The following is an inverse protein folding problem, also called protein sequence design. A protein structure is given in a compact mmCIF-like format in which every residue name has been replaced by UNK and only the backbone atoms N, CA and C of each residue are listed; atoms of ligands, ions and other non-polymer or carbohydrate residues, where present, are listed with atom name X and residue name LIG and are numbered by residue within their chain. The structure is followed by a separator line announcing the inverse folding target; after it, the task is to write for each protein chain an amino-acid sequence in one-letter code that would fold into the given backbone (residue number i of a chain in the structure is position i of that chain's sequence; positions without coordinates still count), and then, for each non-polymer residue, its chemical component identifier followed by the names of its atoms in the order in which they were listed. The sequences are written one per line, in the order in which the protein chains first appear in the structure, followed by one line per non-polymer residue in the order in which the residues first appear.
data_IF_724647024165
#
_entry.id   IF_724647024165
#
_cell.length_a   1.000
_cell.length_b   1.000
_cell.length_c   1.000
_cell.angle_alpha   90.00
_cell.angle_beta   90.00
_cell.angle_gamma   90.00
#
_symmetry.space_group_name_H-M   'P 1'
#
loop_
_entity.id
_entity.type
_entity.pdbx_description
1 polymer ?
#
# COMPACT_ATOMS: atom_id res chain seq x y z
N UNK A 1 -16.38 1.61 14.29
CA UNK A 1 -15.81 0.75 12.88
C UNK A 1 -16.48 0.42 11.65
N UNK A 2 -16.78 1.32 11.06
CA UNK A 2 -17.73 0.68 9.61
C UNK A 2 -17.77 -0.16 9.08
N UNK A 3 -17.03 -0.91 8.84
CA UNK A 3 -16.20 -2.11 8.62
C UNK A 3 -17.13 -3.54 8.59
N UNK A 4 -17.46 -3.39 10.10
CA UNK A 4 -18.01 -4.47 10.84
C UNK A 4 -19.48 -4.87 10.56
N UNK A 5 -20.05 -3.04 10.56
CA UNK A 5 -21.51 -3.15 10.35
C UNK A 5 -22.06 -3.62 8.67
N UNK A 6 -21.53 -3.54 7.68
CA UNK A 6 -21.89 -3.37 6.83
C UNK A 6 -22.07 -4.76 5.85
N UNK A 7 -21.77 -6.13 5.96
CA UNK A 7 -21.99 -7.68 5.93
C UNK A 7 -20.97 -7.51 4.53
N UNK A 8 -20.81 -8.92 4.29
CA UNK A 8 -19.71 -9.28 3.11
C UNK A 8 -20.62 -9.97 2.02
N UNK A 9 -20.39 -9.56 1.04
CA UNK A 9 -20.52 -10.10 -0.61
C UNK A 9 -20.00 -10.86 -1.09
N UNK A 10 -20.24 -12.16 -1.72
CA UNK A 10 -19.75 -12.67 -2.53
C UNK A 10 -18.86 -12.79 -3.76
N UNK A 11 -18.03 -13.53 -4.04
CA UNK A 11 -16.39 -13.07 -4.92
C UNK A 11 -16.68 -13.10 -6.43
N UNK A 12 -16.71 -12.96 -7.60
CA UNK A 12 -16.69 -13.09 -8.92
C UNK A 12 -15.14 -12.69 -9.86
N UNK A 13 -14.84 -13.62 -10.68
CA UNK A 13 -13.67 -13.85 -11.36
C UNK A 13 -12.43 -13.11 -10.90
N UNK A 14 -11.70 -14.03 -11.66
CA UNK A 14 -9.98 -13.93 -10.67
C UNK A 14 -8.86 -13.00 -11.10
N UNK A 15 -8.68 -11.65 -11.95
CA UNK A 15 -7.65 -11.61 -12.27
C UNK A 15 -7.58 -10.83 -11.23
N UNK A 16 -5.78 -10.76 -10.72
CA UNK A 16 -5.31 -9.96 -9.15
C UNK A 16 -5.19 -8.66 -9.55
N UNK A 17 -5.38 -7.93 -10.90
CA UNK A 17 -5.52 -6.55 -10.59
C UNK A 17 -6.29 -6.44 -12.12
N UNK A 18 -6.96 -5.50 -11.92
CA UNK A 18 -8.15 -4.64 -12.80
C UNK A 18 -8.20 -3.48 -13.07
N UNK A 19 -8.40 -3.21 -14.42
CA UNK A 19 -8.74 -1.49 -14.50
C UNK A 19 -10.33 -1.21 -14.40
N UNK A 20 -11.13 -0.68 -13.85
CA UNK A 20 -12.44 0.03 -13.81
C UNK A 20 -12.77 1.02 -13.67
N UNK A 21 -13.65 1.62 -13.87
CA UNK A 21 -14.38 2.72 -14.17
C UNK A 21 -14.23 3.44 -12.31
N UNK A 22 -14.19 4.65 -12.23
CA UNK A 22 -13.78 5.21 -10.88
C UNK A 22 -15.20 6.07 -10.37
N UNK A 23 -15.62 5.94 -9.73
CA UNK A 23 -16.90 7.20 -9.19
C UNK A 23 -16.47 8.58 -8.94
N UNK A 24 -17.27 9.19 -9.38
CA UNK A 24 -16.64 10.91 -9.57
C UNK A 24 -15.95 11.28 -8.33
N UNK A 25 -16.94 11.01 -7.64
CA UNK A 25 -16.29 11.70 -6.15
C UNK A 25 -14.86 11.01 -6.05
N UNK A 26 -14.36 10.21 -6.13
CA UNK A 26 -13.50 9.35 -5.75
C UNK A 26 -12.21 10.10 -6.37
N UNK A 27 -12.51 10.70 -7.96
CA UNK A 27 -11.65 11.16 -8.79
C UNK A 27 -11.90 12.68 -8.41
N UNK A 28 -12.99 13.70 -8.00
CA UNK A 28 -12.35 14.46 -7.21
C UNK A 28 -11.57 15.03 -6.20
N UNK A 29 -12.01 13.88 -5.41
CA UNK A 29 -11.08 14.26 -3.57
C UNK A 29 -9.31 13.76 -4.44
N UNK A 30 -9.35 12.72 -5.19
CA UNK A 30 -8.18 12.44 -5.35
C UNK A 30 -7.85 13.86 -5.96
N UNK A 31 -7.96 14.44 -6.84
CA UNK A 31 -7.68 15.50 -7.25
C UNK A 31 -7.58 16.63 -6.77
N UNK A 32 -8.33 16.89 -5.67
CA UNK A 32 -8.44 18.06 -5.02
C UNK A 32 -7.05 17.69 -3.48
N UNK A 33 -6.65 16.23 -3.31
CA UNK A 33 -5.49 15.77 -2.85
C UNK A 33 -4.18 16.36 -3.32
N UNK A 34 -4.01 16.06 -4.69
CA UNK A 34 -3.05 16.33 -5.52
C UNK A 34 -2.45 17.77 -5.84
N UNK A 35 -4.16 18.64 -6.18
CA UNK A 35 -3.45 20.17 -5.90
C UNK A 35 -3.35 21.02 -4.75
N UNK A 36 -3.51 19.96 -3.30
CA UNK A 36 -3.06 20.46 -2.15
C UNK A 36 -1.39 20.04 -2.11
N UNK A 37 -1.14 19.52 -2.81
CA UNK A 37 0.67 19.75 -2.96
C UNK A 37 0.84 21.53 -4.09
N UNK A 38 0.29 21.90 -4.09
CA UNK A 38 0.25 23.34 -4.99
C UNK A 38 0.04 24.52 -3.71
N UNK A 39 -0.01 23.77 -2.34
CA UNK A 39 -0.33 24.48 -1.50
C UNK A 39 -0.10 24.13 -0.05
N UNK A 40 1.06 24.06 0.11
CA UNK A 40 1.98 23.91 1.40
C UNK A 40 1.15 24.08 2.93
N UNK A 41 0.86 25.42 2.51
CA UNK A 41 0.47 26.23 3.66
C UNK A 41 -1.16 25.44 4.27
N UNK A 42 -1.60 25.21 3.42
CA UNK A 42 -3.25 23.90 3.17
C UNK A 42 -2.72 23.25 3.63
N UNK A 43 -1.68 21.99 3.93
CA UNK A 43 -1.81 20.95 4.33
C UNK A 43 -1.96 20.50 5.34
N UNK A 44 -1.24 21.25 6.59
CA UNK A 44 -1.55 20.96 8.26
C UNK A 44 -3.43 20.54 8.37
N UNK A 45 -4.07 21.84 7.84
CA UNK A 45 -5.87 21.51 7.84
C UNK A 45 -5.87 20.97 7.10
N UNK A 46 -5.48 20.86 5.89
CA UNK A 46 -6.58 20.13 4.58
C UNK A 46 -6.47 18.90 4.84
N UNK A 47 -5.10 18.01 4.72
CA UNK A 47 -4.84 17.11 4.46
C UNK A 47 -5.43 15.62 4.97
N UNK A 48 -5.69 15.84 6.70
CA UNK A 48 -5.86 14.76 7.26
C UNK A 48 -8.04 14.53 6.72
N UNK A 49 -8.74 15.91 6.93
CA UNK A 49 -10.13 15.74 6.05
C UNK A 49 -10.01 15.06 5.01
N UNK A 50 -9.03 15.32 4.05
CA UNK A 50 -9.74 15.32 2.59
C UNK A 50 -8.81 13.55 2.48
N UNK A 51 -7.71 13.16 2.62
CA UNK A 51 -8.37 11.79 2.96
C UNK A 51 -9.02 10.92 3.64
N UNK A 52 -9.95 11.29 4.62
CA UNK A 52 -10.32 10.81 5.43
C UNK A 52 -12.59 10.79 4.29
N UNK A 53 -12.14 11.99 3.30
CA UNK A 53 -13.36 12.26 2.67
C UNK A 53 -12.93 10.81 1.47
N UNK A 54 -12.18 10.43 0.76
CA UNK A 54 -11.30 10.04 0.19
C UNK A 54 -11.47 8.20 0.12
N UNK A 55 -11.08 8.23 1.80
CA UNK A 55 -11.52 6.60 2.32
C UNK A 55 -13.15 6.22 2.32
N UNK A 56 -14.05 7.29 2.66
CA UNK A 56 -15.11 7.03 2.85
C UNK A 56 -15.44 6.73 1.72
N UNK A 57 -15.53 7.52 0.34
CA UNK A 57 -16.01 7.24 -1.10
C UNK A 57 -15.54 6.02 -1.65
N UNK A 58 -14.22 5.59 -0.83
CA UNK A 58 -13.61 4.40 -1.69
C UNK A 58 -14.25 3.12 -1.01
N UNK A 59 -14.86 3.27 -0.01
CA UNK A 59 -15.62 2.05 1.28
C UNK A 59 -17.43 2.14 0.74
N UNK A 60 -17.94 3.88 0.70
CA UNK A 60 -18.93 3.69 -0.15
C UNK A 60 -19.50 3.21 -1.67
N UNK A 61 -18.93 3.60 -2.26
CA UNK A 61 -18.80 3.32 -3.92
C UNK A 61 -18.63 2.10 -3.93
N UNK A 62 -18.49 1.87 -5.27
CA UNK A 62 -18.76 0.69 -6.03
C UNK A 62 -17.84 -0.71 -5.53
N UNK A 63 -16.62 -0.25 -5.54
CA UNK A 63 -15.59 -1.29 -5.27
C UNK A 63 -15.38 -1.56 -3.40
N UNK A 64 -16.25 -0.73 -2.62
CA UNK A 64 -16.35 -0.85 -1.29
C UNK A 64 -16.53 -2.13 -0.64
N UNK A 65 -16.99 -2.90 -1.29
CA UNK A 65 -17.29 -4.38 -0.78
C UNK A 65 -15.85 -4.96 -0.81
N UNK A 66 -14.96 -5.30 -2.01
CA UNK A 66 -13.67 -5.57 -2.11
C UNK A 66 -12.70 -4.88 -1.65
N UNK A 67 -12.38 -3.12 -0.87
CA UNK A 67 -12.20 -2.33 -0.13
C UNK A 67 -12.15 -2.91 1.42
N UNK A 68 -13.87 -3.34 1.86
CA UNK A 68 -13.34 -3.50 2.79
C UNK A 68 -13.02 -4.83 3.65
N UNK A 69 -12.84 -6.02 2.58
CA UNK A 69 -12.66 -7.42 2.82
C UNK A 69 -10.74 -7.37 2.84
N UNK A 70 -9.97 -6.22 2.16
CA UNK A 70 -8.67 -5.76 2.68
C UNK A 70 -8.26 -5.46 3.88
N UNK A 71 -9.49 -4.26 4.19
CA UNK A 71 -9.60 -3.76 5.67
C UNK A 71 -9.76 -4.15 6.79
N UNK A 72 -10.18 -5.80 6.49
CA UNK A 72 -11.02 -6.45 7.74
C UNK A 72 -10.04 -6.66 8.79
N UNK A 73 -10.39 -6.17 10.20
CA UNK A 73 -8.74 -5.96 11.13
C UNK A 73 -8.68 -7.65 11.48
N UNK A 74 -7.01 -7.39 11.60
CA UNK A 74 -6.77 -9.36 11.87
C UNK A 74 -6.61 -10.06 10.45
N UNK A 75 -7.01 -9.71 9.20
CA UNK A 75 -6.96 -10.58 8.13
C UNK A 75 -5.48 -10.62 7.75
N UNK A 76 -5.49 -11.10 7.17
CA UNK A 76 -3.58 -12.02 6.30
C UNK A 76 -3.37 -10.38 5.86
N UNK A 77 -4.34 -9.90 5.18
CA UNK A 77 -3.93 -8.59 4.05
C UNK A 77 -3.06 -7.48 5.26
N UNK A 78 -3.89 -7.06 6.48
CA UNK A 78 -3.56 -6.35 7.46
C UNK A 78 -2.06 -6.44 8.01
N UNK A 79 -1.97 -7.92 8.30
CA UNK A 79 -0.59 -8.50 8.95
C UNK A 79 0.12 -8.89 8.23
N UNK A 80 -0.03 -8.45 6.75
CA UNK A 80 1.26 -8.14 5.75
C UNK A 80 1.36 -6.96 5.46
N UNK A 81 0.40 -6.12 5.50
CA UNK A 81 0.70 -4.72 5.16
C UNK A 81 2.24 -3.74 6.25
N UNK A 82 1.49 -4.25 7.64
CA UNK A 82 2.32 -3.95 8.66
C UNK A 82 3.78 -4.28 8.31
N UNK A 83 4.39 -5.72 7.73
CA UNK A 83 5.69 -6.04 7.29
C UNK A 83 6.01 -5.60 5.80
N UNK A 84 4.95 -4.91 5.24
CA UNK A 84 5.11 -3.98 3.78
C UNK A 84 6.04 -2.79 4.39
N UNK A 85 4.93 -2.03 5.34
CA UNK A 85 5.42 -0.90 6.12
C UNK A 85 6.80 -0.95 6.57
N UNK A 86 7.47 -1.76 7.28
CA UNK A 86 8.41 -1.72 7.25
C UNK A 86 9.29 -2.39 6.49
N UNK A 87 9.19 -3.18 5.67
CA UNK A 87 9.95 -3.03 4.06
C UNK A 87 9.93 -2.09 3.44
N UNK A 88 9.22 -0.42 3.58
CA UNK A 88 9.24 0.66 3.11
C UNK A 88 10.24 1.47 3.77
N UNK A 89 10.21 1.20 5.07
CA UNK A 89 11.09 2.32 6.18
C UNK A 89 12.44 1.85 6.31
N UNK A 90 12.72 0.62 5.70
CA UNK A 90 13.90 -0.37 6.21
C UNK A 90 14.91 -0.86 5.03
N UNK A 91 14.09 -0.53 3.71
CA UNK A 91 14.78 -1.11 2.42
C UNK A 91 15.62 -1.10 2.67
N UNK A 92 16.98 -0.90 2.95
CA UNK A 92 18.13 -0.69 2.63
C UNK A 92 19.50 -1.46 3.44
N UNK A 93 18.40 -1.83 4.49
CA UNK A 93 18.42 -2.59 5.63
C UNK A 93 18.37 -4.45 5.27
N UNK A 94 19.50 -4.91 6.04
CA UNK A 94 19.17 -6.62 5.89
C UNK A 94 18.23 -7.28 6.92
N UNK A 95 16.92 -7.57 6.30
CA UNK A 95 15.60 -7.58 7.16
C UNK A 95 15.40 -9.11 7.03
N UNK A 96 15.55 -10.12 7.51
CA UNK A 96 15.39 -11.19 7.62
C UNK A 96 13.92 -11.63 7.36
N UNK A 97 13.94 -12.54 6.83
CA UNK A 97 12.16 -12.90 6.53
C UNK A 97 11.27 -13.59 7.55
N UNK A 98 11.93 -14.17 8.65
CA UNK A 98 11.42 -14.37 9.83
C UNK A 98 11.64 -13.73 10.41
N UNK A 99 11.73 -12.47 11.03
CA UNK A 99 11.68 -11.15 11.51
C UNK A 99 10.37 -10.38 10.89
N UNK A 100 10.07 -10.63 9.47
CA UNK A 100 8.87 -10.00 8.64
C UNK A 100 7.43 -10.90 9.85
N UNK A 101 8.00 -12.53 9.47
CA UNK A 101 6.79 -13.19 9.14
C UNK A 101 6.63 -13.42 11.58
N UNK A 102 7.22 -12.68 12.22
CA UNK A 102 7.06 -12.91 13.48
C UNK A 102 6.09 -11.65 13.66
N UNK A 103 6.57 -10.40 12.46
CA UNK A 103 5.88 -9.20 13.03
C UNK A 103 4.79 -9.16 12.67
N UNK A 104 4.48 -9.97 11.24
CA UNK A 104 2.92 -10.28 10.80
C UNK A 104 2.54 -11.56 11.77
N UNK A 105 2.69 -11.79 12.82
CA UNK A 105 2.28 -13.07 13.62
C UNK A 105 1.94 -14.42 12.90
N UNK A 106 3.03 -14.96 11.97
CA UNK A 106 3.21 -15.98 10.92
C UNK A 106 3.96 -16.28 11.08
N UNK A 107 3.64 -18.00 11.00
CA UNK A 107 5.26 -19.01 10.20
C UNK A 107 5.91 -17.95 8.87
N UNK A 108 6.85 -18.51 8.65
CA UNK A 108 7.90 -18.05 7.27
C UNK A 108 7.39 -18.61 6.23
N UNK A 109 6.41 -19.74 6.49
CA UNK A 109 6.26 -20.57 4.99
C UNK A 109 4.44 -19.93 4.82
N UNK A 110 3.59 -19.74 5.83
CA UNK A 110 2.50 -18.81 6.16
C UNK A 110 2.82 -17.46 5.46
N UNK A 111 3.85 -16.83 5.84
CA UNK A 111 4.25 -15.32 5.76
C UNK A 111 4.55 -15.26 4.31
N UNK A 112 5.13 -15.92 3.68
CA UNK A 112 5.65 -15.78 2.58
C UNK A 112 4.27 -16.00 1.57
N UNK A 113 3.52 -17.54 1.64
CA UNK A 113 2.47 -17.53 0.31
C UNK A 113 1.20 -16.17 0.88
N UNK A 114 1.33 -15.95 1.77
CA UNK A 114 0.28 -14.71 1.76
C UNK A 114 0.84 -13.22 1.86
N UNK A 115 2.07 -12.94 1.61
CA UNK A 115 2.75 -12.04 1.05
C UNK A 115 2.84 -11.70 -0.46
N UNK A 116 3.19 -13.20 -1.08
CA UNK A 116 2.87 -13.07 -2.39
C UNK A 116 1.39 -12.83 -3.30
N UNK A 117 0.67 -13.91 -2.15
CA UNK A 117 -0.86 -13.47 -2.81
C UNK A 117 -1.31 -12.25 -2.76
N UNK A 118 -0.51 -11.07 -1.41
CA UNK A 118 -1.10 -9.86 -1.53
C UNK A 118 -0.23 -9.06 -2.49
N UNK A 119 1.06 -9.18 -2.53
CA UNK A 119 1.88 -8.16 -2.99
C UNK A 119 2.15 -8.72 -4.40
N UNK A 120 1.74 -10.09 -5.38
CA UNK A 120 2.25 -10.29 -6.36
C UNK A 120 3.94 -10.59 -6.42
N UNK A 121 4.70 -10.64 -5.56
CA UNK A 121 6.08 -10.53 -5.19
C UNK A 121 6.56 -11.42 -3.80
N UNK A 122 7.40 -12.29 -3.96
CA UNK A 122 8.02 -12.63 -2.44
C UNK A 122 8.51 -11.42 -1.66
N UNK A 123 8.71 -11.38 -0.24
CA UNK A 123 9.08 -10.65 0.34
C UNK A 123 10.56 -10.43 -0.11
N UNK A 124 11.67 -10.61 -0.54
CA UNK A 124 13.41 -10.70 -0.89
C UNK A 124 12.67 -9.88 -2.71
N UNK A 125 11.92 -10.24 -3.18
CA UNK A 125 11.66 -9.45 -4.68
C UNK A 125 11.04 -8.59 -4.44
N UNK A 126 9.94 -8.22 -3.55
CA UNK A 126 9.42 -7.01 -2.95
C UNK A 126 10.68 -5.88 -2.88
N UNK A 127 11.80 -6.21 -1.83
CA UNK A 127 12.43 -5.49 -1.30
C UNK A 127 13.95 -5.01 -2.55
N UNK A 128 14.32 -5.98 -3.11
CA UNK A 128 14.60 -5.88 -4.10
C UNK A 128 14.29 -4.87 -5.29
N UNK A 129 12.96 -4.41 -5.59
CA UNK A 129 12.25 -3.81 -6.29
C UNK A 129 12.20 -2.31 -5.47
N UNK A 130 12.14 -2.31 -4.11
CA UNK A 130 12.21 -1.16 -3.43
C UNK A 130 13.84 -0.19 -3.58
N UNK A 131 14.63 -0.88 -3.37
CA UNK A 131 15.93 -0.70 -3.78
C UNK A 131 16.55 0.21 -5.18
N UNK A 132 15.76 -0.48 -6.33
CA UNK A 132 15.79 -0.30 -7.52
C UNK A 132 14.97 1.01 -7.93
N UNK A 133 13.73 1.14 -7.60
CA UNK A 133 13.10 2.31 -7.32
C UNK A 133 13.71 3.23 -6.67
N UNK A 134 14.43 3.70 -5.76
CA UNK A 134 15.37 4.09 -4.71
C UNK A 134 16.39 4.40 -5.73
N UNK A 135 17.24 3.60 -6.29
CA UNK A 135 18.50 4.31 -6.63
C UNK A 135 18.34 4.59 -8.19
N UNK A 136 17.25 4.51 -8.47
CA UNK A 136 16.42 5.11 -9.90
C UNK A 136 16.58 6.43 -9.81
N UNK A 137 15.44 6.80 -8.51
CA UNK A 137 15.18 8.38 -8.18
C UNK A 137 16.11 8.91 -7.87
N UNK A 138 17.60 8.53 -7.03
CA UNK A 138 18.71 9.34 -6.86
C UNK A 138 19.29 9.47 -8.49
N UNK A 139 19.53 8.14 -9.56
CA UNK A 139 20.28 8.52 -10.40
C UNK A 139 19.66 10.04 -10.88
N UNK A 140 18.23 9.95 -10.95
CA UNK A 140 17.53 10.74 -11.95
C UNK A 140 17.18 12.28 -11.28
N UNK A 141 16.82 12.14 -10.20
CA UNK A 141 16.59 13.69 -9.40
C UNK A 141 17.94 14.21 -8.88
N UNK A 142 18.69 13.62 -8.45
CA UNK A 142 19.89 13.90 -7.55
C UNK A 142 21.55 13.81 -8.58
N UNK A 143 21.24 13.04 -9.68
CA UNK A 143 22.46 13.10 -10.59
C UNK A 143 23.66 12.17 -9.68
N UNK A 144 23.24 11.05 -9.09
CA UNK A 144 24.09 10.49 -8.26
C UNK A 144 24.78 9.24 -9.61
N UNK A 145 26.12 9.28 -9.30
CA UNK A 145 26.28 8.10 -9.85
C UNK A 145 26.01 6.35 -9.96
N UNK A 146 26.02 5.54 -10.43
CA UNK A 146 25.72 4.05 -10.48
C UNK A 146 25.64 3.53 -9.24
N UNK A 147 27.34 3.58 -9.00
CA UNK A 147 27.76 3.40 -7.81
C UNK A 147 27.50 3.79 -6.45
N UNK A 148 26.98 5.31 -6.54
CA UNK A 148 26.57 5.85 -5.27
C UNK A 148 25.01 5.41 -4.60
N UNK A 149 24.17 5.37 -6.01
CA UNK A 149 22.95 5.03 -6.03
C UNK A 149 22.63 2.83 -5.57
N UNK A 150 23.79 2.46 -5.61
CA UNK A 150 23.94 0.90 -5.24
C UNK A 150 24.27 0.96 -3.75
N UNK A 151 24.86 2.03 -3.21
CA UNK A 151 25.07 2.08 -1.42
C UNK A 151 24.16 2.62 -0.82
N UNK A 152 23.30 3.20 -1.34
CA UNK A 152 21.99 3.97 -0.40
C UNK A 152 21.40 2.86 -0.21
#
# INVERSE_FOLDING_TARGET
DLSAQMGAAPLGDHAPVRVDPTDAEVADVALRLVRLLERPEAVPLLHAPLVRELHYWLLAGRHGAAIRRLGWPGSHVQRVARAVAVLRTDFAQSLPVESLAALAGMSPSSFHQHFRAVTSLSPLQFQKQLRLIEARRLMLSEGASASGAAFA
#
